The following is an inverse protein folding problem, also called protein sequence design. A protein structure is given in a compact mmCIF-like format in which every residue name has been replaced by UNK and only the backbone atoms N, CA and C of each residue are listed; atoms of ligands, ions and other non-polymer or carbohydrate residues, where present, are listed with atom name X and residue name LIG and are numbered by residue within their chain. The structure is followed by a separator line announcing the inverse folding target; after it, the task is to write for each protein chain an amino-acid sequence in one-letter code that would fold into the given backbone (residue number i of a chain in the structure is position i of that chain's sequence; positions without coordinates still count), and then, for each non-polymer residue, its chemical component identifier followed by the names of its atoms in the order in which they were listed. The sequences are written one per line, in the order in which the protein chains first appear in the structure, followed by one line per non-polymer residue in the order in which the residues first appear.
data_IF_206687983121
#
_entry.id   IF_206687983121
#
_cell.length_a   1.000
_cell.length_b   1.000
_cell.length_c   1.000
_cell.angle_alpha   90.00
_cell.angle_beta   90.00
_cell.angle_gamma   90.00
#
_symmetry.space_group_name_H-M   'P 1'
#
loop_
_entity.id
_entity.type
_entity.pdbx_description
1 polymer ?
#
# COMPACT_ATOMS: atom_id res chain seq x y z
N UNK A 1 -37.65 -29.79 -0.79
CA UNK A 1 -37.10 -28.33 -0.48
C UNK A 1 -36.98 -27.23 -1.07
N UNK A 2 -37.29 -26.30 -1.20
CA UNK A 2 -37.62 -25.34 -1.96
C UNK A 2 -36.24 -24.24 -2.13
N UNK A 3 -35.55 -24.05 -3.08
CA UNK A 3 -34.40 -23.72 -3.33
C UNK A 3 -33.97 -22.56 -2.89
N UNK A 4 -34.64 -21.57 -2.41
CA UNK A 4 -34.67 -20.46 -1.70
C UNK A 4 -34.59 -20.95 0.04
N UNK A 5 -34.94 -21.64 0.44
CA UNK A 5 -34.85 -21.77 1.74
C UNK A 5 -33.80 -22.90 1.94
N UNK A 6 -32.99 -23.88 1.43
CA UNK A 6 -31.28 -23.87 1.08
C UNK A 6 -30.74 -22.75 1.08
N UNK A 7 -30.95 -21.95 0.25
CA UNK A 7 -30.11 -20.72 0.22
C UNK A 7 -30.23 -20.33 1.09
N UNK A 8 -31.22 -19.83 2.25
CA UNK A 8 -31.65 -19.03 3.32
C UNK A 8 -30.73 -19.54 4.73
N UNK A 9 -30.56 -20.73 4.58
CA UNK A 9 -29.94 -21.44 5.24
C UNK A 9 -28.64 -21.67 5.56
N UNK A 10 -27.65 -21.67 4.14
CA UNK A 10 -26.57 -21.52 3.97
C UNK A 10 -25.90 -19.98 4.10
N UNK A 11 -26.85 -19.03 3.43
CA UNK A 11 -26.22 -17.75 3.88
C UNK A 11 -26.15 -17.35 5.60
N UNK A 12 -27.17 -17.62 6.33
CA UNK A 12 -26.96 -17.53 7.72
C UNK A 12 -26.07 -18.17 8.39
N UNK A 13 -25.53 -19.48 8.21
CA UNK A 13 -24.21 -20.18 8.20
C UNK A 13 -23.26 -19.35 7.46
N UNK A 14 -22.80 -19.08 6.42
CA UNK A 14 -21.83 -18.10 5.98
C UNK A 14 -21.90 -16.79 6.81
N UNK A 15 -23.00 -16.29 7.05
CA UNK A 15 -22.69 -15.41 7.95
C UNK A 15 -22.02 -15.06 8.88
N UNK A 16 -22.25 -16.09 9.81
CA UNK A 16 -21.78 -16.53 11.00
C UNK A 16 -20.08 -16.82 10.76
N UNK A 17 -19.93 -17.28 9.67
CA UNK A 17 -18.61 -17.96 9.32
C UNK A 17 -18.16 -16.46 9.15
N UNK A 18 -18.36 -15.84 8.08
CA UNK A 18 -17.60 -14.71 8.21
C UNK A 18 -17.07 -13.60 8.98
N UNK A 19 -18.29 -13.57 10.41
CA UNK A 19 -17.99 -12.77 11.78
C UNK A 19 -16.76 -13.38 12.24
N UNK A 20 -17.15 -14.40 12.62
CA UNK A 20 -16.12 -15.05 13.33
C UNK A 20 -14.38 -15.12 12.68
N UNK A 21 -14.71 -15.11 11.26
CA UNK A 21 -12.90 -15.05 10.57
C UNK A 21 -12.70 -13.66 10.39
N UNK A 22 -13.48 -12.77 10.18
CA UNK A 22 -12.95 -11.47 10.23
C UNK A 22 -12.60 -10.96 11.90
N UNK A 23 -12.38 -11.47 13.03
CA UNK A 23 -12.57 -11.25 14.02
C UNK A 23 -11.24 -11.57 14.41
N UNK A 24 -11.04 -12.85 14.06
CA UNK A 24 -9.62 -13.60 14.01
C UNK A 24 -8.63 -12.90 13.29
N UNK A 25 -8.87 -12.72 11.79
CA UNK A 25 -7.72 -11.99 10.81
C UNK A 25 -7.68 -10.83 11.63
N UNK A 26 -8.68 -9.35 11.88
CA UNK A 26 -8.24 -8.65 12.39
C UNK A 26 -7.33 -8.35 14.20
N UNK A 27 -7.87 -9.56 14.74
CA UNK A 27 -6.68 -9.22 15.99
C UNK A 27 -5.53 -9.58 15.44
N UNK A 28 -5.15 -10.95 14.78
CA UNK A 28 -3.73 -11.28 13.72
C UNK A 28 -2.91 -9.95 13.01
N UNK A 29 -4.35 -9.17 12.23
CA UNK A 29 -3.74 -8.18 11.37
C UNK A 29 -2.65 -7.08 12.58
N UNK A 30 -3.36 -6.89 13.87
CA UNK A 30 -3.56 -5.57 14.59
C UNK A 30 -1.69 -6.09 15.62
N UNK A 31 -2.18 -7.48 15.86
CA UNK A 31 -0.94 -8.20 17.24
C UNK A 31 0.47 -8.27 16.52
N UNK A 32 0.27 -8.75 15.08
CA UNK A 32 1.25 -9.25 14.54
C UNK A 32 1.66 -8.33 13.38
N UNK A 33 1.31 -7.20 12.86
CA UNK A 33 1.40 -6.21 12.36
C UNK A 33 1.50 -7.50 10.46
N UNK A 34 0.54 -8.59 10.61
CA UNK A 34 0.23 -9.67 9.38
C UNK A 34 -0.38 -8.49 8.23
N UNK A 35 -0.29 -7.88 7.22
CA UNK A 35 -0.86 -7.24 6.40
C UNK A 35 -0.81 -8.09 5.56
N UNK A 36 -2.63 -8.44 5.23
CA UNK A 36 -3.01 -9.35 3.53
C UNK A 36 -3.27 -8.70 2.61
N UNK A 37 -2.03 -8.06 1.96
CA UNK A 37 -2.23 -7.20 0.80
C UNK A 37 -2.19 -8.32 -0.17
N UNK A 38 -3.85 -8.38 -0.57
CA UNK A 38 -3.99 -9.57 -1.95
C UNK A 38 -4.62 -8.12 -3.04
N UNK A 39 -4.60 -7.19 -2.79
CA UNK A 39 -4.42 -6.43 -4.07
C UNK A 39 -3.50 -5.60 -4.20
N UNK A 40 -3.46 -5.04 -5.77
CA UNK A 40 -2.37 -4.55 -6.69
C UNK A 40 -1.80 -3.21 -5.23
N UNK A 41 -1.99 -2.28 -5.27
CA UNK A 41 -2.00 -1.35 -4.53
C UNK A 41 -0.72 -2.04 -3.46
N UNK A 42 -1.95 -2.66 -2.31
CA UNK A 42 -0.88 -3.06 -0.97
C UNK A 42 0.06 -3.63 -1.35
N UNK A 43 -0.10 -4.40 -2.22
CA UNK A 43 1.09 -5.43 -2.44
C UNK A 43 2.02 -4.98 -2.90
N UNK A 44 2.49 -3.78 -3.80
CA UNK A 44 2.99 -3.06 -4.30
C UNK A 44 3.77 -2.04 -3.46
N UNK A 45 2.66 -1.44 -2.27
CA UNK A 45 3.62 -0.83 -1.28
C UNK A 45 4.31 -1.45 -0.12
N UNK A 46 3.81 -2.74 -0.12
CA UNK A 46 4.65 -3.64 1.07
C UNK A 46 5.59 -4.51 0.43
N UNK A 47 5.60 -4.25 -0.69
CA UNK A 47 7.25 -4.67 -1.24
C UNK A 47 7.87 -3.53 -1.72
N UNK A 48 7.50 -2.08 -1.82
CA UNK A 48 8.57 -1.48 -1.59
C UNK A 48 9.27 -0.92 -0.39
N UNK A 49 8.11 -1.44 0.87
CA UNK A 49 8.60 -1.28 2.36
C UNK A 49 9.64 -2.45 2.36
N UNK A 50 9.27 -3.29 1.96
CA UNK A 50 10.16 -4.64 2.58
C UNK A 50 11.62 -4.54 1.87
N UNK A 51 11.66 -3.55 1.30
CA UNK A 51 13.10 -3.40 0.74
C UNK A 51 14.06 -2.07 1.31
N UNK A 52 15.30 -2.29 1.12
CA UNK A 52 16.11 -1.30 1.33
C UNK A 52 16.12 0.20 1.13
N UNK A 53 15.50 1.08 1.97
CA UNK A 53 15.32 2.43 1.19
C UNK A 53 16.32 3.19 0.87
N UNK A 54 16.43 3.64 -0.37
CA UNK A 54 17.12 4.56 -0.41
C UNK A 54 16.50 6.22 -0.69
N UNK A 55 16.94 7.18 -1.19
CA UNK A 55 16.43 8.52 -1.35
C UNK A 55 17.75 8.76 -2.44
N UNK A 56 17.02 9.80 -3.54
CA UNK A 56 18.44 10.45 -4.73
C UNK A 56 18.55 12.05 -3.76
N UNK A 57 19.11 12.51 -4.54
CA UNK A 57 20.22 13.68 -4.01
C UNK A 57 18.61 14.72 -3.87
N UNK A 58 17.90 14.67 -5.18
CA UNK A 58 16.57 15.47 -5.20
C UNK A 58 15.59 15.03 -4.39
N UNK A 59 15.42 14.13 -4.01
CA UNK A 59 14.12 13.46 -3.18
C UNK A 59 14.79 14.31 -1.90
N UNK A 60 15.76 13.99 -1.59
CA UNK A 60 16.56 14.43 0.02
C UNK A 60 16.41 15.96 -0.04
N UNK A 61 16.71 16.91 -1.20
CA UNK A 61 16.24 18.37 -0.70
C UNK A 61 14.71 18.19 -0.78
N UNK A 62 13.96 18.26 -1.49
CA UNK A 62 12.42 17.96 -1.48
C UNK A 62 11.62 17.08 -0.12
N UNK A 63 12.10 16.59 0.17
CA UNK A 63 11.68 16.33 1.44
C UNK A 63 11.84 16.90 2.48
N UNK A 64 13.38 17.70 2.49
CA UNK A 64 13.18 18.91 3.61
C UNK A 64 12.72 20.16 3.16
N UNK A 65 12.69 20.71 2.07
CA UNK A 65 11.55 21.87 1.56
C UNK A 65 10.53 21.86 1.95
N UNK A 66 9.73 20.46 2.23
CA UNK A 66 8.02 20.06 2.46
C UNK A 66 8.12 19.43 3.43
N UNK A 67 9.07 20.17 4.68
CA UNK A 67 9.07 19.44 6.24
C UNK A 67 8.46 17.85 6.11
N UNK A 68 9.26 16.57 5.39
CA UNK A 68 8.67 15.38 5.32
C UNK A 68 9.35 14.45 5.93
N UNK A 69 9.41 13.92 7.05
CA UNK A 69 10.23 12.91 7.95
C UNK A 69 9.95 12.10 7.70
N UNK A 70 10.99 10.95 8.31
CA UNK A 70 10.75 9.21 8.36
C UNK A 70 9.36 8.98 8.22
N UNK A 71 8.40 9.77 9.17
CA UNK A 71 7.09 9.37 9.40
C UNK A 71 6.40 9.19 8.83
N UNK A 72 6.01 10.62 7.62
CA UNK A 72 5.49 11.10 6.84
C UNK A 72 5.75 9.92 5.17
N UNK A 73 7.06 9.36 5.44
CA UNK A 73 7.49 8.82 4.02
C UNK A 73 6.82 7.33 4.60
N UNK A 74 7.08 7.05 5.88
CA UNK A 74 6.43 5.57 6.35
C UNK A 74 4.97 6.30 6.19
N UNK A 75 3.83 6.80 5.99
CA UNK A 75 2.22 6.96 6.04
C UNK A 75 2.28 6.45 4.67
N UNK A 76 3.14 7.79 3.75
CA UNK A 76 2.54 7.61 2.51
C UNK A 76 3.38 6.18 1.52
N UNK A 77 4.12 5.65 1.82
CA UNK A 77 4.52 4.44 1.49
C UNK A 77 3.57 3.25 2.03
N UNK A 78 2.63 3.56 2.93
CA UNK A 78 1.81 2.49 3.68
C UNK A 78 0.08 2.78 3.38
N UNK A 79 -0.21 3.79 3.29
CA UNK A 79 -1.33 4.23 3.11
C UNK A 79 -1.60 4.99 1.28
N UNK A 80 -0.94 5.36 0.77
CA UNK A 80 -0.74 5.92 -0.77
C UNK A 80 -1.80 5.12 -1.72
N UNK A 81 -1.70 5.47 -3.01
CA UNK A 81 -2.27 4.93 -4.10
C UNK A 81 -1.55 4.85 -4.81
N UNK A 82 -0.63 3.72 -5.77
CA UNK A 82 -0.36 3.78 -6.57
C UNK A 82 -1.09 3.89 -8.25
N UNK A 83 -0.40 4.75 -8.65
CA UNK A 83 -0.80 5.20 -10.26
C UNK A 83 -0.18 4.69 -10.99
N UNK A 84 -0.62 3.01 -11.07
CA UNK A 84 -0.36 2.15 -12.48
C UNK A 84 -0.63 2.78 -13.49
N UNK A 85 -1.43 3.72 -14.05
CA UNK A 85 -1.11 4.65 -15.07
C UNK A 85 0.06 4.84 -15.79
N UNK A 86 0.51 6.11 -14.83
CA UNK A 86 1.19 6.87 -14.99
C UNK A 86 2.65 6.23 -14.50
N UNK A 87 2.35 4.84 -13.88
CA UNK A 87 3.64 3.81 -13.41
C UNK A 87 4.66 2.83 -14.54
N UNK A 88 5.22 2.91 -14.08
CA UNK A 88 6.44 1.87 -14.91
C UNK A 88 6.66 0.54 -14.50
N UNK A 89 5.42 -0.14 -14.96
CA UNK A 89 5.03 -1.27 -14.50
C UNK A 89 5.73 -2.66 -15.20
N UNK A 90 6.70 -2.66 -16.36
CA UNK A 90 6.89 -3.50 -17.37
C UNK A 90 8.47 -3.42 -17.52
N UNK A 91 9.38 -2.56 -16.95
CA UNK A 91 10.92 -2.88 -17.09
C UNK A 91 11.01 -3.79 -15.95
N UNK A 92 11.86 -4.70 -16.76
CA UNK A 92 12.68 -6.06 -16.53
C UNK A 92 13.59 -5.59 -14.92
N UNK A 93 14.15 -5.11 -15.24
CA UNK A 93 15.92 -4.44 -13.89
C UNK A 93 14.76 -3.63 -12.86
N UNK A 94 13.79 -2.79 -13.00
CA UNK A 94 13.75 -1.69 -11.91
C UNK A 94 12.31 -1.49 -12.55
N UNK A 95 10.94 -1.47 -11.61
CA UNK A 95 9.93 -0.44 -11.86
C UNK A 95 10.10 0.75 -11.42
N UNK A 96 9.41 1.71 -11.62
CA UNK A 96 9.05 2.72 -11.41
C UNK A 96 7.49 3.08 -11.09
N UNK A 97 7.44 3.46 -9.53
CA UNK A 97 6.20 3.59 -9.42
C UNK A 97 5.84 5.18 -8.86
N UNK A 98 4.45 5.47 -9.63
CA UNK A 98 3.73 6.95 -9.01
C UNK A 98 2.96 6.60 -7.86
N UNK A 99 3.05 7.17 -7.00
CA UNK A 99 2.37 7.15 -5.55
C UNK A 99 1.64 8.58 -4.89
N UNK A 100 0.35 8.37 -5.25
CA UNK A 100 -0.10 9.41 -4.34
C UNK A 100 -0.45 9.24 -3.34
N UNK A 101 -0.66 10.87 -2.47
CA UNK A 101 -1.05 10.52 -0.85
C UNK A 101 -1.30 11.38 -0.23
N UNK A 102 -2.83 11.47 0.09
CA UNK A 102 -2.99 12.77 1.22
C UNK A 102 -2.59 12.74 2.56
N UNK A 103 -1.71 13.81 2.88
CA UNK A 103 -1.16 13.64 4.11
C UNK A 103 -0.95 15.10 4.70
N UNK A 104 -1.37 14.92 6.40
CA UNK A 104 -1.98 16.37 7.00
C UNK A 104 -2.61 17.23 5.62
N UNK A 105 -3.45 16.72 4.96
CA UNK A 105 -4.14 18.03 4.04
C UNK A 105 -3.85 18.46 3.47
N UNK A 106 -2.44 17.88 2.54
CA UNK A 106 -1.62 18.19 1.27
C UNK A 106 -1.59 17.10 0.80
N UNK A 107 -1.54 17.12 -0.90
CA UNK A 107 -2.02 15.87 -1.73
C UNK A 107 -0.28 15.89 -2.04
N UNK A 108 0.62 14.28 -2.00
CA UNK A 108 1.63 14.59 -2.49
C UNK A 108 2.16 13.38 -3.18
N UNK A 109 2.98 13.69 -4.49
CA UNK A 109 3.56 12.69 -5.18
C UNK A 109 4.36 12.10 -5.07
N UNK A 110 5.05 10.67 -4.84
CA UNK A 110 6.00 10.31 -4.65
C UNK A 110 6.33 9.29 -6.11
N UNK A 111 7.85 9.89 -6.63
CA UNK A 111 8.43 8.60 -7.57
C UNK A 111 9.36 7.70 -7.34
N UNK A 112 8.74 6.26 -6.72
CA UNK A 112 9.74 5.28 -6.25
C UNK A 112 10.03 4.37 -7.73
N UNK A 113 11.54 4.25 -7.33
CA UNK A 113 12.17 3.03 -8.66
C UNK A 113 12.46 1.86 -7.52
N UNK A 114 11.47 0.66 -7.78
CA UNK A 114 11.51 -0.35 -6.83
C UNK A 114 12.30 -1.04 -8.06
N UNK A 115 13.13 -1.95 -7.08
CA UNK A 115 14.16 -3.08 -7.89
C UNK A 115 14.27 -4.46 -7.06
N UNK A 116 14.66 -5.27 -7.08
CA UNK A 116 15.21 -6.58 -6.55
C UNK A 116 15.23 -6.33 -5.16
N UNK A 117 16.27 -5.58 -4.60
CA UNK A 117 16.63 -5.33 -3.24
C UNK A 117 16.76 -4.38 -2.23
N UNK A 118 16.47 -3.27 -3.47
CA UNK A 118 16.12 -2.06 -3.13
C UNK A 118 15.46 -1.47 -3.42
N UNK A 119 14.47 -0.46 -2.97
CA UNK A 119 13.87 0.92 -3.30
C UNK A 119 14.79 2.12 -3.00
N UNK A 120 14.48 2.84 -4.44
CA UNK A 120 14.57 4.40 -3.92
C UNK A 120 13.63 5.42 -4.38
N UNK A 121 13.32 6.42 -3.62
CA UNK A 121 12.29 7.27 -3.35
C UNK A 121 13.34 8.40 -5.01
N UNK A 122 13.16 8.46 -5.67
CA UNK A 122 13.47 9.44 -6.97
C UNK A 122 13.38 10.87 -7.30
N UNK A 123 11.80 11.23 -6.77
CA UNK A 123 11.28 12.60 -6.65
C UNK A 123 10.20 12.61 -5.63
N UNK A 124 9.74 13.73 -5.31
CA UNK A 124 8.68 13.73 -4.12
C UNK A 124 8.03 15.47 -4.26
N UNK A 125 7.02 15.64 -4.97
CA UNK A 125 6.21 16.80 -5.16
C UNK A 125 5.31 16.71 -4.47
N UNK A 126 4.58 18.08 -4.22
CA UNK A 126 3.60 18.61 -4.12
C UNK A 126 2.57 18.55 -5.27
N UNK A 127 1.39 18.01 -5.07
CA UNK A 127 -0.14 17.73 -5.91
C UNK A 127 -0.53 19.51 -6.08
#
# INVERSE_FOLDING_TARGET
MDFLKRLGYFLVGMSIGIVVLTFFLKKKSEETGVYFCYLPNCRTLKDIRSKSMYYSEEAQQKLQELQLDSTAVTYILTEGDVDFGNSDTKSVSCKTYVIESDYKEQDYIFTVKNCREKATIENVQLQ
#
